data_IF_035446242261
#
_entry.id   IF_035446242261
#
_cell.length_a   1.000
_cell.length_b   1.000
_cell.length_c   1.000
_cell.angle_alpha   90.00
_cell.angle_beta   90.00
_cell.angle_gamma   90.00
#
_symmetry.space_group_name_H-M   'P 1'
#
loop_
_entity.id
_entity.type
_entity.pdbx_description
1 polymer ?
#
# COMPACT_ATOMS: atom_id res chain seq x y z
N UNK A 1 -9.30 -5.80 -31.94
CA UNK A 1 -8.88 -5.23 -31.00
C UNK A 1 -9.14 -3.85 -30.69
N UNK A 2 -10.11 -3.25 -30.80
CA UNK A 2 -10.85 -1.71 -30.79
C UNK A 2 -11.13 -1.15 -29.67
N UNK A 3 -11.08 -1.54 -28.42
CA UNK A 3 -11.47 -1.17 -27.38
C UNK A 3 -10.19 -0.92 -26.13
N UNK A 4 -9.17 -1.12 -26.58
CA UNK A 4 -8.01 -0.75 -25.87
C UNK A 4 -7.14 0.59 -26.26
N UNK A 5 -7.15 1.53 -25.31
CA UNK A 5 -6.62 2.83 -25.47
C UNK A 5 -5.07 2.62 -26.16
N UNK A 6 -4.39 3.61 -27.10
CA UNK A 6 -3.09 3.86 -27.16
C UNK A 6 -2.07 4.05 -26.01
N UNK A 7 -1.35 3.08 -25.57
CA UNK A 7 -0.28 3.32 -24.78
C UNK A 7 0.51 4.57 -24.77
N UNK A 8 0.52 5.68 -24.34
CA UNK A 8 1.97 6.85 -24.38
C UNK A 8 2.32 6.94 -23.18
N UNK A 9 3.63 8.06 -22.93
CA UNK A 9 4.26 8.54 -22.12
C UNK A 9 3.60 9.27 -21.10
N UNK A 10 4.31 9.48 -19.85
CA UNK A 10 2.99 10.04 -18.85
C UNK A 10 3.06 11.39 -19.06
N UNK A 11 4.07 12.56 -20.36
CA UNK A 11 4.24 13.54 -19.89
C UNK A 11 4.49 13.79 -21.68
N UNK A 12 3.39 14.32 -22.13
CA UNK A 12 3.58 14.49 -23.81
C UNK A 12 1.95 15.19 -24.00
N UNK A 13 2.13 16.35 -24.83
CA UNK A 13 0.72 16.56 -25.43
C UNK A 13 -0.05 15.81 -25.76
N UNK A 14 -1.18 15.05 -25.49
CA UNK A 14 -2.44 13.97 -25.90
C UNK A 14 -4.01 14.72 -26.41
N UNK A 15 -3.81 15.66 -26.46
CA UNK A 15 -4.70 16.49 -27.23
C UNK A 15 -5.20 17.87 -26.37
N UNK A 16 -6.18 18.20 -27.07
CA UNK A 16 -6.33 19.84 -26.34
C UNK A 16 -7.87 19.81 -25.44
N UNK A 17 -8.44 20.29 -24.14
CA UNK A 17 -10.05 20.47 -24.22
C UNK A 17 -10.82 21.21 -25.27
N UNK A 18 -11.66 20.77 -25.33
CA UNK A 18 -12.57 21.03 -26.52
C UNK A 18 -14.06 21.58 -25.91
N UNK A 19 -14.03 22.12 -25.17
CA UNK A 19 -15.75 22.77 -24.29
C UNK A 19 -15.25 23.35 -22.71
N UNK A 20 -15.81 24.20 -22.52
CA UNK A 20 -15.93 24.95 -21.34
C UNK A 20 -14.72 25.59 -21.02
N UNK A 21 -14.66 26.25 -19.73
CA UNK A 21 -13.53 27.12 -19.33
C UNK A 21 -12.17 27.03 -19.76
N UNK A 22 -11.86 25.90 -20.14
CA UNK A 22 -10.77 25.40 -20.20
C UNK A 22 -10.19 24.67 -22.10
N UNK A 23 -11.14 25.47 -22.93
CA UNK A 23 -11.12 25.28 -23.77
C UNK A 23 -9.98 25.61 -24.80
N UNK A 24 -9.46 24.56 -25.75
CA UNK A 24 -7.82 25.42 -26.13
C UNK A 24 -6.59 24.87 -24.97
N UNK A 25 -7.26 24.53 -24.07
CA UNK A 25 -5.88 24.23 -22.90
C UNK A 25 -5.18 22.57 -23.24
N UNK A 26 -4.16 22.48 -23.53
CA UNK A 26 -3.23 20.92 -23.72
C UNK A 26 -3.48 20.39 -22.76
N UNK A 27 -4.03 18.77 -22.80
CA UNK A 27 -4.00 18.23 -21.78
C UNK A 27 -2.74 17.10 -22.05
N UNK A 28 -1.41 17.54 -20.87
CA UNK A 28 0.31 16.88 -21.50
C UNK A 28 0.23 16.51 -20.39
N UNK A 29 0.10 15.84 -19.42
CA UNK A 29 0.58 15.03 -18.18
C UNK A 29 -0.86 13.72 -17.69
N UNK A 30 -0.26 12.26 -17.82
CA UNK A 30 -1.33 11.89 -17.36
C UNK A 30 -0.24 10.20 -16.23
N UNK A 31 -0.85 10.32 -15.33
CA UNK A 31 -0.16 9.50 -13.95
C UNK A 31 -1.60 8.71 -13.47
N UNK A 32 -0.86 7.43 -13.10
CA UNK A 32 -1.61 6.71 -11.77
C UNK A 32 -1.65 7.78 -10.76
N UNK A 33 -2.48 7.53 -9.28
CA UNK A 33 -2.35 8.28 -8.31
C UNK A 33 -1.24 8.60 -7.19
N UNK A 34 -0.63 6.77 -7.17
CA UNK A 34 0.35 6.69 -6.39
C UNK A 34 1.68 7.05 -7.19
N UNK A 35 1.75 6.98 -8.51
CA UNK A 35 2.64 7.11 -9.58
C UNK A 35 3.11 9.01 -9.76
N UNK A 36 1.59 9.08 -9.64
CA UNK A 36 2.07 11.22 -9.27
C UNK A 36 2.27 11.45 -7.97
N UNK A 37 2.26 10.81 -7.13
CA UNK A 37 2.19 10.87 -5.74
C UNK A 37 3.93 11.09 -5.82
N UNK A 38 4.53 9.43 -6.18
CA UNK A 38 5.80 9.63 -6.87
C UNK A 38 6.47 10.67 -7.08
N UNK A 39 6.17 10.92 -8.32
CA UNK A 39 6.75 12.51 -8.92
C UNK A 39 6.68 13.71 -8.14
N UNK A 40 5.56 13.88 -7.66
CA UNK A 40 5.61 15.16 -6.82
C UNK A 40 6.14 15.41 -5.85
N UNK A 41 6.62 14.22 -4.70
CA UNK A 41 7.67 13.94 -4.16
C UNK A 41 9.24 14.04 -4.45
N UNK A 42 8.91 14.03 -5.65
CA UNK A 42 10.19 14.37 -6.23
C UNK A 42 10.91 13.02 -6.10
N UNK A 43 11.05 12.03 -6.23
CA UNK A 43 11.24 10.86 -5.57
C UNK A 43 11.25 10.35 -7.65
N UNK A 44 12.36 11.11 -8.13
CA UNK A 44 13.18 11.10 -9.76
C UNK A 44 14.34 10.53 -9.98
N UNK A 45 14.93 10.17 -8.50
CA UNK A 45 15.97 9.19 -8.32
C UNK A 45 16.09 7.96 -8.20
N UNK A 46 16.82 6.94 -8.40
CA UNK A 46 16.49 5.27 -8.11
C UNK A 46 16.94 5.43 -6.56
N UNK A 47 16.25 4.75 -5.75
CA UNK A 47 16.43 4.58 -4.34
C UNK A 47 15.67 5.68 -3.53
N UNK A 48 14.78 6.49 -4.21
CA UNK A 48 14.01 7.17 -3.78
C UNK A 48 12.47 6.95 -3.25
N UNK A 49 12.01 6.72 -2.22
CA UNK A 49 10.51 6.05 -1.82
C UNK A 49 9.75 6.95 -1.05
N UNK A 50 8.07 6.98 -0.89
CA UNK A 50 7.26 7.52 -1.09
C UNK A 50 6.30 6.63 -0.21
N UNK A 51 5.72 7.13 0.62
CA UNK A 51 4.34 6.60 1.28
C UNK A 51 2.93 7.43 1.48
N UNK A 52 1.98 7.13 0.78
CA UNK A 52 0.64 7.96 1.14
C UNK A 52 -0.04 7.18 2.00
N UNK A 53 -0.44 7.97 3.64
CA UNK A 53 -1.08 7.83 4.77
C UNK A 53 -2.85 7.77 4.28
N UNK A 54 -3.46 6.94 3.78
CA UNK A 54 -4.77 7.11 3.82
C UNK A 54 -5.70 5.89 4.45
N UNK A 55 -6.25 5.26 4.28
CA UNK A 55 -7.36 4.12 4.83
C UNK A 55 -6.64 3.29 4.87
N UNK A 56 -5.75 2.85 3.83
CA UNK A 56 -4.23 2.06 3.53
C UNK A 56 -3.29 2.81 3.72
N UNK A 57 -1.73 2.43 3.54
CA UNK A 57 -0.66 2.95 3.20
C UNK A 57 -0.78 2.62 1.57
N UNK A 58 0.27 3.28 1.06
CA UNK A 58 0.58 3.24 -0.35
C UNK A 58 2.07 3.22 -0.79
N UNK A 59 3.15 2.04 -0.55
CA UNK A 59 4.85 2.81 -0.66
C UNK A 59 4.55 2.51 -2.26
N UNK A 60 5.49 3.57 -2.78
CA UNK A 60 6.21 3.09 -3.90
C UNK A 60 7.61 3.28 -4.07
N UNK A 61 8.40 2.51 -4.75
CA UNK A 61 10.62 2.53 -4.65
C UNK A 61 10.81 2.83 -5.88
N UNK A 62 11.18 3.78 -6.11
CA UNK A 62 11.88 4.37 -7.25
C UNK A 62 12.89 3.58 -7.95
N UNK A 63 12.99 1.95 -8.95
CA UNK A 63 14.27 1.38 -9.43
C UNK A 63 15.09 1.39 -10.50
N UNK A 64 14.72 2.88 -11.11
CA UNK A 64 15.31 3.41 -11.81
C UNK A 64 14.90 2.54 -13.16
N UNK A 65 15.61 2.82 -14.17
CA UNK A 65 15.57 1.94 -15.12
C UNK A 65 15.37 0.17 -15.19
N UNK A 66 15.84 0.19 -14.24
CA UNK A 66 15.57 -1.66 -14.16
C UNK A 66 14.15 -1.78 -13.45
N UNK A 67 13.43 -3.26 -14.20
CA UNK A 67 13.10 -3.97 -14.06
C UNK A 67 13.00 -4.63 -12.33
N UNK A 68 12.54 -4.57 -11.87
CA UNK A 68 12.67 -5.33 -10.39
C UNK A 68 11.76 -6.46 -10.15
N UNK A 69 11.59 -7.51 -10.18
CA UNK A 69 10.58 -8.66 -10.05
C UNK A 69 10.66 -9.44 -8.65
N UNK A 70 9.71 -9.07 -7.92
CA UNK A 70 9.38 -8.97 -6.11
C UNK A 70 9.30 -10.89 -6.18
N UNK A 71 10.45 -11.56 -5.41
CA UNK A 71 10.49 -12.71 -4.50
C UNK A 71 9.73 -12.39 -3.13
N UNK A 72 9.13 -11.33 -2.91
CA UNK A 72 8.60 -10.86 -1.76
C UNK A 72 7.04 -10.18 -1.71
N UNK A 73 6.36 -10.42 -2.25
CA UNK A 73 5.11 -10.69 -2.65
C UNK A 73 4.84 -8.93 -2.97
N UNK A 74 5.82 -7.95 -3.33
CA UNK A 74 5.16 -6.65 -3.51
C UNK A 74 5.15 -6.65 -5.27
N UNK A 75 4.38 -5.71 -6.00
CA UNK A 75 3.95 -5.61 -7.05
C UNK A 75 5.46 -4.47 -7.72
N UNK A 76 5.58 -5.48 -9.09
CA UNK A 76 6.42 -4.61 -10.37
C UNK A 76 5.91 -3.28 -10.94
N UNK A 77 6.06 -2.26 -11.11
CA UNK A 77 5.13 -1.61 -11.67
C UNK A 77 6.09 -0.21 -12.53
N UNK A 78 5.41 0.29 -13.15
CA UNK A 78 5.84 1.51 -14.10
C UNK A 78 6.03 3.03 -13.01
N UNK A 79 6.97 3.60 -12.23
CA UNK A 79 7.03 4.50 -11.91
C UNK A 79 6.34 5.90 -12.76
N UNK A 80 6.73 6.16 -13.99
CA UNK A 80 6.79 7.44 -15.16
C UNK A 80 7.36 7.09 -16.10
N UNK A 81 7.18 7.68 -17.17
CA UNK A 81 7.54 8.06 -18.17
C UNK A 81 7.37 9.29 -18.85
N UNK A 82 9.01 10.27 -18.85
CA UNK A 82 8.22 11.54 -18.62
C UNK A 82 9.23 12.34 -19.96
N UNK A 83 8.34 11.71 -20.96
CA UNK A 83 8.73 12.16 -22.38
C UNK A 83 8.35 10.57 -23.46
N UNK A 84 8.20 11.45 -24.60
CA UNK A 84 8.07 10.20 -25.90
C UNK A 84 9.09 9.44 -25.71
N UNK A 85 10.23 10.22 -25.59
CA UNK A 85 11.48 9.05 -26.21
C UNK A 85 12.48 9.32 -24.72
N UNK A 86 12.16 9.32 -23.83
CA UNK A 86 12.54 9.40 -22.03
C UNK A 86 12.28 7.64 -21.76
N UNK A 87 13.58 7.74 -21.19
CA UNK A 87 13.40 6.27 -20.64
C UNK A 87 11.94 5.98 -19.67
N UNK A 88 12.12 5.14 -19.77
CA UNK A 88 10.56 4.74 -18.63
C UNK A 88 11.35 4.06 -17.18
N UNK A 89 10.91 4.81 -16.08
CA UNK A 89 11.37 4.08 -14.87
C UNK A 89 10.35 3.28 -13.92
N UNK A 90 10.75 2.20 -13.41
CA UNK A 90 10.08 1.37 -13.20
C UNK A 90 10.41 1.85 -11.08
N UNK A 91 8.64 0.87 -10.52
CA UNK A 91 9.22 1.22 -9.08
C UNK A 91 8.45 -0.43 -8.84
N UNK A 92 8.91 -0.69 -7.52
CA UNK A 92 8.27 -1.39 -6.53
C UNK A 92 7.31 -1.39 -5.81
N UNK A 93 6.04 -1.43 -5.65
CA UNK A 93 5.00 -1.17 -5.05
C UNK A 93 4.53 -1.96 -3.83
N UNK A 94 4.14 -1.71 -2.90
CA UNK A 94 3.65 -2.41 -1.94
C UNK A 94 2.55 -1.36 -0.58
N UNK A 95 1.48 -2.43 -0.35
CA UNK A 95 0.44 -1.64 0.33
C UNK A 95 0.09 -2.34 1.61
N UNK A 96 -0.12 -1.62 2.70
CA UNK A 96 -0.55 -1.86 3.91
C UNK A 96 -2.08 -1.40 3.89
N UNK A 97 -2.78 -2.50 3.77
CA UNK A 97 -4.20 -2.22 3.64
C UNK A 97 -5.00 -1.72 4.88
N UNK A 98 -4.68 -1.79 5.77
CA UNK A 98 -5.38 -1.42 7.55
C UNK A 98 -4.14 -0.19 7.90
N UNK A 99 -4.62 1.18 7.89
CA UNK A 99 -3.60 2.45 8.04
C UNK A 99 -4.52 3.15 8.74
N UNK A 100 -5.33 4.03 8.38
CA UNK A 100 -6.30 4.81 9.02
C UNK A 100 -7.60 3.96 9.25
N UNK A 101 -7.47 2.91 8.81
CA UNK A 101 -9.03 1.85 9.02
C UNK A 101 -8.66 1.74 10.35
N UNK A 102 -7.47 1.36 11.41
CA UNK A 102 -7.18 1.24 12.64
C UNK A 102 -7.84 2.36 13.29
N UNK A 103 -7.31 3.16 13.04
CA UNK A 103 -7.17 4.74 13.96
C UNK A 103 -9.36 4.88 13.78
N UNK A 104 -9.50 4.45 12.81
CA UNK A 104 -11.30 4.48 12.61
C UNK A 104 -12.23 3.63 13.52
N UNK A 105 -11.62 2.24 13.35
CA UNK A 105 -12.06 1.06 14.53
C UNK A 105 -11.67 1.45 15.78
N UNK A 106 -10.50 2.11 16.38
CA UNK A 106 -10.26 2.35 17.82
C UNK A 106 -11.23 3.31 18.01
N UNK A 107 -12.11 4.07 16.94
CA UNK A 107 -12.80 5.37 17.15
C UNK A 107 -14.82 4.91 17.06
N UNK A 108 -14.29 4.05 16.00
CA UNK A 108 -16.17 3.66 16.01
C UNK A 108 -16.41 2.47 16.37
N UNK A 109 -15.62 1.66 16.99
CA UNK A 109 -15.53 0.11 17.36
C UNK A 109 -15.64 -0.43 19.00
N UNK A 110 -14.19 0.73 19.56
CA UNK A 110 -13.90 0.86 20.39
C UNK A 110 -14.08 1.93 21.35
N UNK A 111 -14.44 2.62 20.88
CA UNK A 111 -14.86 4.34 21.90
C UNK A 111 -13.79 4.68 22.38
N UNK A 112 -12.43 4.47 21.91
CA UNK A 112 -11.30 4.60 22.98
C UNK A 112 -11.12 6.42 22.11
N UNK A 113 -11.78 6.64 21.05
CA UNK A 113 -11.66 7.96 20.84
C UNK A 113 -12.49 8.83 20.73
N UNK A 114 -12.99 9.81 20.04
CA UNK A 114 -14.19 10.26 20.05
C UNK A 114 -14.30 11.02 18.22
N UNK A 115 -12.71 11.29 18.08
CA UNK A 115 -12.17 12.11 16.50
C UNK A 115 -11.22 11.30 16.08
N UNK A 116 -10.50 11.29 14.84
CA UNK A 116 -9.31 11.01 14.31
C UNK A 116 -7.92 11.80 14.82
N UNK A 117 -8.26 12.62 15.31
CA UNK A 117 -7.46 13.50 15.72
C UNK A 117 -7.09 13.22 17.13
N UNK A 118 -7.94 12.80 17.70
CA UNK A 118 -7.75 12.49 19.51
C UNK A 118 -6.91 11.72 19.49
N UNK A 119 -6.22 10.57 18.69
CA UNK A 119 -5.23 9.60 18.94
C UNK A 119 -4.14 10.12 19.21
N UNK A 120 -3.33 11.36 18.48
CA UNK A 120 -2.05 11.63 18.75
C UNK A 120 -2.23 12.63 19.94
N UNK A 121 -3.20 13.35 20.67
CA UNK A 121 -3.27 13.33 22.47
C UNK A 121 -3.06 12.50 22.95
N UNK A 122 -4.00 11.54 22.59
CA UNK A 122 -4.21 10.10 23.73
C UNK A 122 -2.87 9.58 23.57
N UNK A 123 -2.15 8.91 22.44
CA UNK A 123 -1.24 8.65 22.48
C UNK A 123 -0.07 9.06 23.27
N UNK A 124 0.08 10.65 23.52
CA UNK A 124 1.38 10.94 24.15
C UNK A 124 0.76 11.33 25.71
N UNK A 125 -0.34 10.48 25.78
CA UNK A 125 -0.03 10.66 27.63
C UNK A 125 0.76 9.42 28.27
N UNK A 126 1.02 8.18 27.32
CA UNK A 126 2.17 7.28 27.66
C UNK A 126 3.77 7.76 26.82
N UNK A 127 4.44 7.03 27.69
CA UNK A 127 5.89 7.39 26.92
C UNK A 127 5.80 6.06 25.91
N UNK A 128 5.36 4.92 25.66
CA UNK A 128 5.36 3.85 24.68
C UNK A 128 4.13 3.31 24.52
N UNK A 129 3.95 2.11 23.74
CA UNK A 129 3.03 1.46 23.71
C UNK A 129 2.75 0.24 25.34
N UNK A 130 3.47 0.40 26.05
CA UNK A 130 3.34 -0.58 27.08
C UNK A 130 3.71 -1.74 27.04
N UNK A 131 4.33 -2.11 26.17
CA UNK A 131 4.47 -3.86 25.72
C UNK A 131 3.03 -4.54 25.19
N UNK A 132 2.24 -3.37 24.54
CA UNK A 132 1.01 -3.57 24.01
C UNK A 132 1.42 -3.89 22.41
N UNK A 133 1.10 -4.60 21.68
CA UNK A 133 1.16 -5.11 19.87
C UNK A 133 -0.22 -5.44 19.67
N UNK A 134 -0.63 -4.67 18.71
CA UNK A 134 -1.69 -4.51 17.53
C UNK A 134 -1.53 -5.18 16.25
N UNK A 135 -2.02 -6.00 15.88
CA UNK A 135 -1.91 -6.17 14.44
C UNK A 135 -2.90 -6.41 14.26
N UNK A 136 -3.45 -5.29 12.51
CA UNK A 136 -4.83 -5.41 12.46
C UNK A 136 -5.22 -5.70 11.49
N UNK A 137 -4.82 -7.24 11.18
CA UNK A 137 -5.38 -8.19 10.00
C UNK A 137 -6.70 -8.37 9.94
N UNK A 138 -7.43 -7.42 9.95
CA UNK A 138 -9.27 -7.53 9.45
C UNK A 138 -9.62 -8.15 8.83
N UNK A 139 -8.66 -8.20 7.34
CA UNK A 139 -9.35 -8.95 6.53
C UNK A 139 -8.38 -10.18 5.74
N UNK A 140 -7.55 -10.40 7.00
CA UNK A 140 -6.48 -11.07 6.88
C UNK A 140 -4.72 -9.95 6.64
N UNK A 141 -3.13 -10.30 6.35
CA UNK A 141 -2.70 -10.07 5.68
C UNK A 141 -2.40 -10.19 4.25
N UNK A 142 -1.35 -8.83 3.99
CA UNK A 142 -1.17 -8.71 2.62
C UNK A 142 0.29 -8.73 2.73
N UNK A 143 1.10 -8.63 1.15
CA UNK A 143 2.47 -8.36 1.82
C UNK A 143 3.04 -7.70 2.97
N UNK A 144 4.00 -8.83 3.20
CA UNK A 144 5.04 -9.83 2.95
C UNK A 144 4.51 -11.34 2.75
N UNK A 145 3.04 -10.75 4.05
CA UNK A 145 2.38 -12.46 4.21
C UNK A 145 1.54 -13.41 3.22
N UNK A 146 1.02 -12.61 2.69
CA UNK A 146 -0.30 -13.15 2.12
C UNK A 146 -1.48 -14.11 2.89
N UNK A 147 -1.48 -13.82 4.15
CA UNK A 147 -2.44 -14.89 5.20
C UNK A 147 -3.66 -14.17 5.41
N UNK A 148 -4.63 -14.80 4.37
CA UNK A 148 -5.89 -14.66 4.63
C UNK A 148 -7.00 -15.41 5.41
N UNK A 149 -6.24 -16.26 6.39
CA UNK A 149 -6.46 -17.23 8.23
C UNK A 149 -6.36 -15.97 9.18
N UNK A 150 -5.33 -15.07 8.73
CA UNK A 150 -4.99 -14.21 9.76
C UNK A 150 -6.33 -13.31 10.18
N UNK A 151 -6.15 -12.53 11.68
CA UNK A 151 -7.36 -12.15 12.35
C UNK A 151 -6.65 -10.74 13.03
N UNK A 152 -7.16 -9.60 13.39
CA UNK A 152 -6.88 -8.89 14.11
C UNK A 152 -6.42 -8.65 15.35
N UNK A 153 -5.86 -8.89 15.99
CA UNK A 153 -4.67 -9.64 17.11
C UNK A 153 -4.27 -8.13 17.66
N UNK A 154 -4.59 -8.45 19.41
CA UNK A 154 -3.60 -7.50 20.49
C UNK A 154 -2.87 -8.70 21.46
N UNK A 155 -1.60 -8.28 21.28
CA UNK A 155 -0.85 -9.24 22.44
C UNK A 155 -0.64 -8.06 23.43
N UNK A 156 -0.01 -8.26 24.81
CA UNK A 156 1.07 -7.77 25.80
C UNK A 156 -0.08 -7.14 26.49
N UNK A 157 -1.16 -7.46 26.73
CA UNK A 157 -2.42 -6.50 27.74
C UNK A 157 -1.47 -6.87 28.57
N UNK A 158 -1.29 -6.30 30.00
CA UNK A 158 -1.43 -6.38 31.45
C UNK A 158 -2.50 -5.54 32.22
N UNK A 159 -2.39 -5.52 33.81
CA UNK A 159 -3.27 -4.71 34.81
C UNK A 159 -3.31 -3.17 34.17
N UNK A 160 -1.87 -2.80 33.93
CA UNK A 160 -2.02 -1.55 33.64
C UNK A 160 -2.07 -1.22 32.59
N UNK A 161 -2.46 -2.28 31.54
CA UNK A 161 -2.47 -1.53 29.86
C UNK A 161 -4.07 -0.24 29.71
N UNK A 162 -4.20 0.59 28.98
CA UNK A 162 -4.77 1.55 29.07
C UNK A 162 -5.47 1.88 27.53
N UNK A 163 -6.41 2.45 27.29
CA UNK A 163 -6.85 3.10 25.70
C UNK A 163 -5.80 4.09 25.24
N UNK A 164 -4.84 4.68 25.84
CA UNK A 164 -3.67 5.18 25.47
C UNK A 164 -2.64 4.25 24.97
N UNK A 165 -2.16 3.30 25.74
CA UNK A 165 -1.19 2.02 25.35
C UNK A 165 -1.93 1.36 23.89
N UNK A 166 -3.31 1.51 23.78
CA UNK A 166 -4.01 0.69 22.76
C UNK A 166 -3.61 1.82 21.45
N UNK A 167 -4.01 3.05 21.93
CA UNK A 167 -3.98 4.63 20.32
C UNK A 167 -2.16 4.20 20.58
N UNK A 168 -1.30 3.91 21.25
CA UNK A 168 0.21 3.88 20.73
C UNK A 168 0.35 2.86 19.91
N UNK A 169 0.22 1.82 20.51
CA UNK A 169 0.33 0.08 19.15
C UNK A 169 -0.65 0.22 18.43
N UNK A 170 -1.59 0.82 18.13
CA UNK A 170 -2.09 1.26 17.25
C UNK A 170 -1.50 2.27 15.50
N UNK A 171 -0.80 3.36 16.39
CA UNK A 171 0.29 4.29 15.32
C UNK A 171 1.16 3.12 14.75
N UNK A 172 1.75 2.39 16.07
CA UNK A 172 3.11 1.70 15.76
C UNK A 172 2.65 0.61 14.88
N UNK A 173 1.42 -0.03 14.88
CA UNK A 173 1.38 -0.74 13.88
C UNK A 173 1.46 -0.01 12.51
N UNK A 174 0.89 0.69 12.15
CA UNK A 174 1.13 1.19 11.37
C UNK A 174 2.80 1.17 10.58
N UNK A 175 3.42 1.77 11.70
CA UNK A 175 4.96 1.98 11.19
C UNK A 175 5.39 0.73 10.93
N UNK A 176 4.99 -0.61 11.60
CA UNK A 176 5.46 -1.89 11.43
C UNK A 176 5.40 -2.29 10.14
N UNK A 177 3.88 -2.28 9.69
CA UNK A 177 3.35 -2.77 8.34
C UNK A 177 4.41 -1.87 7.25
N UNK A 178 4.61 -0.67 7.65
CA UNK A 178 5.59 0.01 6.80
C UNK A 178 6.77 0.03 6.75
N UNK A 179 7.39 -0.71 7.36
CA UNK A 179 8.85 -1.35 7.65
C UNK A 179 9.10 -2.26 6.96
N UNK A 180 8.13 -3.60 7.21
CA UNK A 180 8.25 -4.95 6.56
C UNK A 180 7.56 -4.60 5.04
N UNK A 181 7.37 -3.90 4.52
CA UNK A 181 7.29 -3.06 3.05
C UNK A 181 8.51 -2.77 2.06
N UNK A 182 8.93 -2.27 3.56
CA UNK A 182 10.11 -1.42 3.09
C UNK A 182 11.76 -2.09 3.42
N UNK A 183 11.55 -2.89 4.09
CA UNK A 183 12.53 -4.24 4.34
C UNK A 183 12.63 -5.07 3.07
N UNK A 184 11.30 -5.41 2.69
CA UNK A 184 11.15 -6.53 1.44
C UNK A 184 11.51 -5.22 -0.16
N UNK A 185 11.43 -4.00 -0.25
CA UNK A 185 11.34 -3.47 -1.06
C UNK A 185 13.12 -3.19 -1.12
N UNK A 186 14.54 -3.13 -0.39
CA UNK A 186 15.31 -3.55 -0.22
C UNK A 186 16.05 -4.68 -0.17
N UNK A 187 15.11 -5.89 0.29
CA UNK A 187 15.68 -7.29 -0.40
C UNK A 187 15.44 -7.40 -1.68
N UNK A 188 14.05 -7.32 -2.69
CA UNK A 188 13.83 -7.22 -3.66
C UNK A 188 14.99 -6.59 -4.97
N UNK A 189 15.61 -5.17 -4.19
CA UNK A 189 15.99 -4.01 -5.39
C UNK A 189 17.68 -4.04 -4.91
N UNK A 190 18.21 -4.61 -3.93
CA UNK A 190 19.40 -4.29 -3.16
C UNK A 190 19.56 -3.19 -3.04
N UNK A 191 18.51 -1.51 -3.27
CA UNK A 191 18.87 -0.78 -3.42
C UNK A 191 18.94 -0.40 -0.96
N UNK A 192 19.46 0.26 -0.89
CA UNK A 192 19.56 0.88 0.55
C UNK A 192 18.74 2.46 0.76
N UNK A 193 17.39 2.39 1.85
CA UNK A 193 16.54 3.48 1.64
C UNK A 193 17.45 4.58 2.27
N UNK A 194 17.28 5.53 1.76
CA UNK A 194 18.11 6.85 2.15
C UNK A 194 17.40 7.84 3.14
N UNK A 195 16.01 7.81 3.01
CA UNK A 195 15.06 8.34 3.68
C UNK A 195 13.35 8.08 2.75
N UNK A 196 12.55 8.43 3.70
CA UNK A 196 10.73 8.05 3.40
C UNK A 196 10.41 9.49 3.24
N UNK A 197 10.13 9.63 1.80
CA UNK A 197 9.16 11.05 1.38
C UNK A 197 7.40 10.68 2.18
N UNK A 198 7.01 11.57 2.44
CA UNK A 198 5.44 10.64 3.16
C UNK A 198 4.45 12.15 3.23
N UNK A 199 2.91 11.69 2.62
CA UNK A 199 1.95 12.36 2.24
C UNK A 199 0.66 11.89 2.57
N UNK A 200 -0.74 12.24 2.83
CA UNK A 200 -2.17 11.93 3.16
C UNK A 200 -2.23 12.34 4.60
N UNK A 201 -3.55 11.80 4.94
CA UNK A 201 -4.23 12.66 5.69
C UNK A 201 -3.40 12.08 7.13
N UNK A 202 -2.96 10.71 7.50
CA UNK A 202 -2.25 10.75 8.33
C UNK A 202 -0.79 11.39 8.79
N UNK A 203 -0.29 12.20 8.10
CA UNK A 203 0.58 12.52 8.50
C UNK A 203 0.92 13.88 8.35
N UNK A 204 -0.83 13.90 9.40
CA UNK A 204 -0.33 15.29 10.24
C UNK A 204 -0.29 15.46 12.02
N UNK A 205 -0.04 13.98 11.94
CA UNK A 205 -0.06 13.21 13.33
C UNK A 205 1.54 13.26 13.17
N UNK A 206 2.40 14.02 13.92
CA UNK A 206 3.64 13.99 14.24
C UNK A 206 4.44 13.33 14.93
N UNK A 207 3.58 12.67 16.31
CA UNK A 207 3.79 11.07 16.96
C UNK A 207 3.83 10.08 15.73
N UNK A 208 3.10 9.90 14.76
CA UNK A 208 3.12 8.35 13.78
C UNK A 208 4.80 8.82 12.88
N UNK A 209 4.75 9.97 12.52
CA UNK A 209 6.12 10.72 11.59
C UNK A 209 7.24 9.96 12.12
N UNK A 210 7.19 10.84 13.65
CA UNK A 210 8.59 10.39 14.35
C UNK A 210 8.72 8.82 15.04
N UNK A 211 7.33 7.83 15.06
CA UNK A 211 7.48 6.48 15.42
C UNK A 211 8.21 5.87 14.18
N UNK A 212 7.65 6.43 13.01
CA UNK A 212 8.13 6.14 11.52
C UNK A 212 9.48 5.87 11.20
N UNK A 213 10.01 7.44 11.35
CA UNK A 213 11.34 7.36 11.25
C UNK A 213 12.49 6.48 12.41
N UNK A 214 11.58 6.34 13.54
CA UNK A 214 12.37 5.53 14.63
C UNK A 214 12.20 4.45 14.57
N UNK A 215 11.38 3.81 13.76
CA UNK A 215 11.30 2.19 13.42
C UNK A 215 11.33 1.70 12.25
N UNK A 216 11.88 2.62 11.47
CA UNK A 216 12.21 1.99 9.52
C UNK A 216 13.42 2.84 10.03
N UNK A 217 14.34 3.59 11.11
CA UNK A 217 15.49 4.07 11.05
C UNK A 217 16.14 4.97 9.92
N UNK A 218 15.15 5.43 9.23
CA UNK A 218 15.95 6.33 7.99
C UNK A 218 14.97 7.47 8.33
N UNK A 219 15.64 9.21 8.15
CA UNK A 219 15.00 10.35 8.21
C UNK A 219 13.63 10.32 7.10
N UNK A 220 12.35 10.42 8.02
CA UNK A 220 10.84 10.37 7.37
C UNK A 220 10.71 12.24 7.23
N UNK A 221 9.96 12.27 5.81
CA UNK A 221 9.92 13.54 5.24
C UNK A 221 8.57 13.66 4.73
N UNK A 222 8.17 15.41 5.26
CA UNK A 222 6.70 15.43 4.70
C UNK A 222 7.34 16.53 4.43
N UNK A 223 6.49 16.95 3.08
CA UNK A 223 6.27 18.31 2.53
C UNK A 223 5.68 19.28 3.15
N UNK A 224 5.48 20.54 3.04
CA UNK A 224 4.01 21.52 3.73
C UNK A 224 3.63 21.66 2.60
N UNK A 225 3.90 20.93 1.17
CA UNK A 225 2.32 20.92 0.60
C UNK A 225 2.05 19.70 0.25
N UNK A 226 0.66 19.69 0.31
CA UNK A 226 -0.43 18.15 1.05
C UNK A 226 -0.37 17.69 -0.16
N UNK A 227 -1.04 18.34 -1.11
CA UNK A 227 -1.75 17.95 -2.65
C UNK A 227 -0.50 16.82 -3.52
N UNK A 228 0.35 16.50 -3.04
CA UNK A 228 1.77 15.81 -4.49
C UNK A 228 0.96 15.15 -5.47
N UNK A 229 0.00 14.53 -5.05
CA UNK A 229 -0.85 13.33 -6.28
C UNK A 229 -0.93 14.65 -7.25
N UNK A 230 -1.61 15.50 -6.94
CA UNK A 230 -2.14 16.73 -7.86
C UNK A 230 -0.69 17.25 -8.19
N UNK A 231 0.24 17.50 -7.47
CA UNK A 231 1.54 18.56 -7.86
C UNK A 231 2.25 17.22 -8.81
N UNK A 232 1.83 16.16 -8.70
CA UNK A 232 2.86 14.83 -9.73
C UNK A 232 2.39 15.15 -11.20
N UNK A 233 1.18 15.35 -11.27
CA UNK A 233 0.10 15.70 -12.46
C UNK A 233 0.67 16.81 -13.07
N UNK A 234 0.71 17.93 -12.59
CA UNK A 234 1.07 19.19 -12.58
C UNK A 234 2.42 18.95 -13.44
N UNK A 235 3.60 18.29 -12.75
CA UNK A 235 4.42 18.40 -12.99
C UNK A 235 4.90 17.61 -14.07
N UNK A 236 4.45 16.61 -14.50
CA UNK A 236 4.13 15.71 -15.61
C UNK A 236 3.80 16.83 -16.70
N UNK A 237 2.46 17.36 -16.34
CA UNK A 237 1.96 18.09 -17.81
C UNK A 237 2.88 19.57 -17.75
N UNK A 238 3.39 19.89 -16.99
CA UNK A 238 4.26 21.45 -17.45
C UNK A 238 5.67 21.07 -17.77
N UNK A 239 6.31 19.67 -17.83
CA UNK A 239 7.75 19.26 -18.22
C UNK A 239 7.64 18.73 -19.62
N UNK A 240 5.87 18.78 -20.20
CA UNK A 240 5.80 18.00 -21.21
C UNK A 240 6.65 18.93 -22.58
N UNK A 241 7.07 18.33 -23.84
CA UNK A 241 7.75 19.03 -24.87
C UNK A 241 6.34 19.68 -25.38
N UNK A 242 6.72 21.28 -25.90
CA UNK A 242 6.11 22.04 -25.81
C UNK A 242 5.04 22.71 -25.14
N UNK A 243 5.38 22.23 -23.79
CA UNK A 243 4.70 22.85 -22.87
C UNK A 243 5.93 23.95 -22.13
N UNK A 244 6.75 23.11 -21.53
CA UNK A 244 8.37 23.31 -20.79
C UNK A 244 8.40 24.20 -19.76
N UNK A 245 7.04 24.27 -19.19
CA UNK A 245 7.64 25.28 -18.00
C UNK A 245 7.68 25.17 -16.70
N UNK A 246 8.35 23.51 -17.11
CA UNK A 246 9.26 22.83 -15.67
C UNK A 246 10.08 22.03 -16.02
N UNK A 247 11.61 22.30 -15.65
CA UNK A 247 12.71 21.52 -15.94
C UNK A 247 12.68 20.77 -14.52
N UNK A 248 12.41 19.64 -14.34
CA UNK A 248 11.83 17.99 -13.62
C UNK A 248 13.72 18.00 -13.60
N UNK A 249 15.12 18.53 -14.05
CA UNK A 249 15.92 17.78 -13.76
C UNK A 249 16.80 19.26 -13.00
N UNK A 250 16.32 20.06 -12.74
CA UNK A 250 16.43 21.54 -12.18
C UNK A 250 15.82 22.15 -11.19
N UNK A 251 14.66 21.21 -10.19
CA UNK A 251 13.70 21.58 -8.96
C UNK A 251 14.37 22.17 -8.10
N UNK A 252 13.51 23.12 -7.57
CA UNK A 252 13.95 23.48 -6.10
C UNK A 252 13.07 22.49 -5.23
N UNK A 253 13.91 21.97 -3.89
CA UNK A 253 13.40 21.31 -3.15
C UNK A 253 12.26 21.81 -2.33
N UNK A 254 11.82 20.73 -2.40
CA UNK A 254 10.50 21.30 -1.71
C UNK A 254 10.59 21.56 -0.04
N UNK A 255 9.90 22.98 0.46
CA UNK A 255 9.81 22.94 1.86
C UNK A 255 9.72 21.63 2.70
N UNK A 256 10.11 21.02 3.73
CA UNK A 256 9.61 19.69 4.55
C UNK A 256 9.46 20.22 6.22
N UNK A 257 9.16 19.24 6.68
CA UNK A 257 9.43 18.49 8.14
C UNK A 257 9.58 17.52 8.32
N UNK A 258 11.23 17.56 8.81
CA UNK A 258 12.07 16.34 9.01
C UNK A 258 12.04 15.88 10.34
N UNK A 259 11.69 15.13 10.10
CA UNK A 259 11.80 13.65 11.74
C UNK A 259 13.02 12.42 11.31
N UNK A 260 13.47 12.50 12.14
CA UNK A 260 14.99 11.63 12.55
C UNK A 260 14.64 10.62 13.39
N UNK A 261 15.60 9.65 12.69
CA UNK A 261 15.18 8.45 14.22
C UNK A 261 16.39 9.14 15.33
N UNK A 262 15.52 8.27 16.67
CA UNK A 262 15.86 9.09 18.47
C UNK A 262 15.87 8.27 18.62
N UNK A 263 15.54 6.77 18.52
CA UNK A 263 15.98 5.59 19.26
C UNK A 263 17.12 4.33 18.87
N UNK A 264 17.94 4.06 19.54
CA UNK A 264 18.69 3.00 19.43
C UNK A 264 18.62 1.80 18.60
N UNK A 265 19.45 1.95 17.63
CA UNK A 265 19.06 0.61 16.32
C UNK A 265 18.31 -1.18 17.62
N UNK A 266 19.38 -1.33 18.83
CA UNK A 266 19.16 -1.94 19.40
C UNK A 266 17.53 -2.00 19.69
N UNK A 267 16.70 -0.80 20.29
CA UNK A 267 15.50 -1.09 21.26
C UNK A 267 14.79 -1.05 19.46
N UNK A 268 14.87 -0.46 18.25
CA UNK A 268 14.44 -0.69 17.46
C UNK A 268 14.31 -2.26 16.68
N UNK A 269 15.03 -3.01 16.59
CA UNK A 269 14.93 -4.21 16.29
C UNK A 269 14.46 -5.26 17.63
N UNK A 270 14.54 -4.85 18.94
CA UNK A 270 13.67 -5.67 19.63
C UNK A 270 12.39 -5.14 19.71
N UNK A 271 11.58 -4.02 19.59
CA UNK A 271 10.64 -3.70 19.09
C UNK A 271 10.21 -4.01 17.98
N UNK A 272 10.81 -4.66 16.75
CA UNK A 272 10.14 -5.32 15.86
C UNK A 272 10.39 -7.08 15.64
N UNK A 273 11.18 -7.39 16.66
CA UNK A 273 10.89 -8.86 17.01
C UNK A 273 9.64 -9.04 17.55
N UNK A 274 8.67 -8.43 18.75
CA UNK A 274 8.03 -8.61 19.25
C UNK A 274 6.86 -8.15 18.22
N UNK A 275 7.13 -7.28 17.22
CA UNK A 275 5.87 -7.51 16.45
C UNK A 275 5.87 -8.33 15.27
N UNK A 276 7.16 -9.11 15.17
CA UNK A 276 7.36 -10.52 14.18
C UNK A 276 6.38 -11.53 14.84
N UNK A 277 6.81 -11.47 16.35
CA UNK A 277 5.72 -12.06 17.45
C UNK A 277 4.32 -12.32 17.00
N UNK A 278 4.21 -10.59 17.03
CA UNK A 278 2.69 -10.65 17.66
C UNK A 278 1.97 -11.34 16.15
N UNK A 279 2.40 -11.25 14.93
CA UNK A 279 2.00 -11.28 13.75
C UNK A 279 2.23 -12.94 13.47
N UNK A 280 3.29 -13.54 14.25
CA UNK A 280 2.67 -15.26 14.00
C UNK A 280 1.84 -15.73 14.57
N UNK A 281 1.30 -14.68 16.10
CA UNK A 281 0.04 -15.40 16.46
C UNK A 281 -1.35 -15.03 16.13
N UNK A 282 -1.35 -14.28 15.29
CA UNK A 282 -2.51 -13.86 14.33
C UNK A 282 -2.95 -14.72 13.40
N UNK A 283 -1.90 -15.53 12.94
CA UNK A 283 -2.06 -16.43 11.55
C UNK A 283 -2.58 -18.07 12.14
N UNK A 284 -3.40 -18.36 11.33
CA UNK A 284 -3.79 -19.77 12.04
C UNK A 284 -4.94 -19.40 12.71
N UNK A 285 -6.33 -18.10 12.48
CA UNK A 285 -7.14 -17.95 13.25
C UNK A 285 -8.70 -18.51 12.63
N UNK A 286 -8.38 -18.29 11.54
CA UNK A 286 -9.69 -18.96 10.71
C UNK A 286 -9.37 -20.22 10.32
N UNK A 287 -10.23 -20.87 10.81
CA UNK A 287 -10.25 -22.30 9.79
C UNK A 287 -10.74 -22.53 9.08
N UNK A 288 -9.82 -23.73 8.08
CA UNK A 288 -10.24 -23.98 6.90
C UNK A 288 -11.52 -24.43 6.65
N UNK A 289 -12.30 -23.82 5.34
CA UNK A 289 -13.95 -23.80 5.10
C UNK A 289 -14.49 -25.33 5.50
N UNK A 290 -13.56 -26.57 5.04
CA UNK A 290 -13.86 -27.84 5.53
C UNK A 290 -13.88 -28.14 6.54
N UNK A 291 -13.47 -27.65 7.79
CA UNK A 291 -13.23 -27.78 9.30
C UNK A 291 -13.87 -26.93 10.15
N UNK A 292 -14.80 -25.42 9.73
CA UNK A 292 -15.93 -24.95 10.00
C UNK A 292 -16.90 -25.64 10.33
N UNK A 293 -17.68 -25.81 11.62
CA UNK A 293 -18.66 -26.50 11.77
C UNK A 293 -20.02 -25.72 10.89
N UNK A 294 -20.64 -26.53 10.12
CA UNK A 294 -21.45 -25.52 8.81
C UNK A 294 -22.55 -25.31 10.13
N UNK A 295 -23.25 -23.89 9.78
CA UNK A 295 -24.11 -23.04 10.20
C UNK A 295 -25.76 -24.45 10.36
N UNK A 296 -26.09 -24.60 11.40
CA UNK A 296 -27.23 -25.33 11.59
C UNK A 296 -28.14 -24.99 10.56
N UNK A 297 -28.81 -24.87 9.59
CA UNK A 297 -29.34 -24.56 8.66
C UNK A 297 -31.23 -24.58 9.44
N UNK A 298 -31.24 -23.92 10.07
CA UNK A 298 -33.01 -23.08 10.21
C UNK A 298 -33.40 -22.62 8.78
N UNK A 299 -33.41 -23.39 7.90
CA UNK A 299 -33.76 -23.04 6.26
C UNK A 299 -35.03 -22.52 6.14
N UNK A 300 -34.48 -20.66 6.14
CA UNK A 300 -36.05 -20.05 5.79
C UNK A 300 -35.54 -19.26 4.32
N UNK A 301 -36.18 -20.20 3.49
CA UNK A 301 -35.73 -20.78 2.12
C UNK A 301 -35.73 -18.98 1.36
N UNK A 302 -34.98 -18.62 0.23
CA UNK A 302 -35.23 -17.75 -0.73
C UNK A 302 -35.35 -19.09 -2.33
N UNK A 303 -36.16 -19.28 -2.14
CA UNK A 303 -36.36 -20.29 -3.26
C UNK A 303 -35.68 -19.62 -4.71
N UNK A 304 -35.57 -19.81 -5.64
CA UNK A 304 -34.91 -20.31 -6.90
C UNK A 304 -34.81 -18.59 -7.73
N UNK A 305 -33.57 -19.33 -8.02
CA UNK A 305 -33.00 -19.61 -9.41
C UNK A 305 -32.10 -20.43 -9.92
N UNK A 306 -32.53 -21.48 -10.39
CA UNK A 306 -31.32 -22.74 -10.70
C UNK A 306 -31.32 -22.11 -12.65
N UNK A 307 -30.00 -21.86 -12.70
CA UNK A 307 -29.75 -22.12 -14.05
C UNK A 307 -29.23 -23.53 -14.39
N UNK A 308 -29.59 -24.12 -15.49
CA UNK A 308 -29.65 -25.56 -15.88
C UNK A 308 -29.09 -25.19 -17.60
N UNK A 309 -27.72 -25.77 -17.47
CA UNK A 309 -27.12 -25.74 -18.98
C UNK A 309 -27.58 -27.15 -19.56
N UNK A 310 -27.84 -27.59 -21.01
CA UNK A 310 -28.60 -28.69 -21.98
C UNK A 310 -27.72 -29.54 -21.85
N UNK A 311 -27.35 -30.47 -21.49
CA UNK A 311 -26.78 -31.41 -21.59
C UNK A 311 -26.76 -32.37 -23.02
N UNK A 312 -25.54 -32.48 -24.18
CA UNK A 312 -25.22 -33.60 -24.53
C UNK A 312 -23.76 -33.52 -24.93
N UNK A 313 -22.87 -34.53 -24.44
CA UNK A 313 -23.35 -35.82 -24.37
C UNK A 313 -21.82 -36.75 -23.52
N UNK A 314 -21.65 -37.90 -23.62
CA UNK A 314 -21.28 -39.10 -23.32
C UNK A 314 -19.78 -39.01 -24.19
N UNK A 315 -18.40 -39.77 -23.95
CA UNK A 315 -18.21 -40.44 -22.18
C UNK A 315 -17.24 -40.01 -21.85
N UNK A 316 -16.32 -40.59 -21.21
CA UNK A 316 -16.78 -42.30 -20.32
C UNK A 316 -16.35 -41.95 -18.76
N UNK A 317 -16.14 -42.89 -17.49
CA UNK A 317 -15.78 -42.67 -16.55
C UNK A 317 -14.83 -43.21 -15.92
N UNK A 318 -13.97 -42.53 -15.32
CA UNK A 318 -13.06 -43.14 -14.32
C UNK A 318 -12.83 -42.66 -12.74
N UNK A 319 -13.05 -43.49 -12.38
CA UNK A 319 -12.72 -42.77 -10.37
C UNK A 319 -11.05 -43.19 -10.17
N UNK A 320 -10.42 -42.03 -9.72
CA UNK A 320 -9.07 -42.00 -9.06
C UNK A 320 -9.36 -41.31 -7.66
N UNK A 321 -9.11 -42.07 -6.54
CA UNK A 321 -8.78 -41.66 -5.13
C UNK A 321 -8.11 -41.64 -5.22
N UNK A 322 -7.22 -40.41 -3.79
CA UNK A 322 -6.14 -40.49 -3.47
C UNK A 322 -4.41 -40.36 -3.18
N UNK A 323 -4.30 -39.19 -2.92
CA UNK A 323 -2.82 -38.47 -3.63
C UNK A 323 -2.91 -36.72 -3.44
N UNK A 324 -1.82 -36.67 -2.17
CA UNK A 324 -1.68 -35.50 -1.79
C UNK A 324 -0.50 -34.37 -2.77
N UNK A 325 -1.76 -33.50 -3.91
CA UNK A 325 -0.78 -32.31 -4.56
C UNK A 325 -1.45 -31.63 -4.73
N UNK A 326 -0.75 -30.65 -4.85
CA UNK A 326 -1.21 -29.32 -5.65
C UNK A 326 -1.00 -29.17 -6.36
N UNK A 327 -2.79 -28.84 -7.72
CA UNK A 327 -2.70 -29.27 -8.66
C UNK A 327 -2.36 -27.46 -8.97
N UNK A 328 -0.66 -27.16 -9.64
CA UNK A 328 -0.42 -25.85 -10.18
C UNK A 328 -1.34 -25.99 -11.82
N UNK A 329 -2.15 -25.55 -11.62
CA UNK A 329 -2.29 -25.77 -13.44
C UNK A 329 -1.49 -24.34 -13.85
N UNK A 330 -0.70 -24.75 -14.37
CA UNK A 330 0.35 -24.15 -15.42
C UNK A 330 -0.55 -24.53 -16.44
N UNK A 331 -1.20 -23.37 -17.18
CA UNK A 331 -1.62 -23.41 -18.38
C UNK A 331 -0.08 -23.16 -19.15
N UNK A 332 0.39 -24.24 -20.41
CA UNK A 332 1.10 -23.94 -21.15
C UNK A 332 0.23 -23.02 -22.57
N UNK A 333 0.46 -21.84 -22.44
CA UNK A 333 0.07 -20.65 -23.04
C UNK A 333 1.41 -19.57 -23.66
N UNK A 334 1.53 -19.71 -24.42
CA UNK A 334 2.52 -18.74 -25.43
C UNK A 334 1.50 -17.16 -25.33
N UNK A 335 2.35 -16.23 -25.39
CA UNK A 335 2.24 -14.89 -25.70
C UNK A 335 0.96 -14.19 -25.40
N UNK A 336 1.27 -13.42 -23.76
CA UNK A 336 0.78 -11.60 -23.36
C UNK A 336 -0.54 -12.19 -22.58
N UNK A 337 -0.58 -11.02 -21.30
CA UNK A 337 -1.12 -10.42 -20.59
C UNK A 337 -1.68 -11.11 -19.24
N UNK A 338 -1.04 -10.63 -18.29
CA UNK A 338 -1.81 -10.97 -17.47
C UNK A 338 -2.57 -9.25 -16.67
N UNK A 339 -3.64 -9.54 -15.98
CA UNK A 339 -4.76 -8.46 -15.90
C UNK A 339 -4.27 -7.58 -14.58
N UNK A 340 -3.80 -6.27 -15.04
CA UNK A 340 -3.81 -5.54 -14.25
C UNK A 340 -5.03 -4.89 -13.66
N UNK A 341 -5.20 -4.96 -12.47
CA UNK A 341 -6.20 -4.10 -11.99
C UNK A 341 -6.18 -2.52 -11.37
N UNK A 342 -6.21 -2.06 -12.71
CA UNK A 342 -6.08 -0.58 -12.75
C UNK A 342 -8.03 -0.36 -12.33
N UNK A 343 -7.70 0.46 -10.90
CA UNK A 343 -8.90 0.98 -10.61
C UNK A 343 -9.36 2.56 -10.87
N UNK A 344 -9.39 2.48 -12.31
CA UNK A 344 -10.03 4.05 -12.80
C UNK A 344 -10.90 4.40 -11.96
N UNK A 345 -11.07 5.37 -11.10
CA UNK A 345 -11.94 6.25 -10.93
C UNK A 345 -12.07 7.43 -11.85
N UNK A 346 -13.08 7.24 -12.73
CA UNK A 346 -13.57 8.28 -13.42
C UNK A 346 -14.42 9.29 -12.91
#
# INVERSE_FOLDING_TARGET
>A
MSILPEIRSSSEIYGYITKGPLLGVPISGVLGDQQAALVGQMCLTRGQAKNTYGTGCFLLYNTGTQIVQSEHGLLTTVGYKLGKTAPTIYALEGSVAIAGAAVRWLRDNLGVIKSSADIEPLAKTVKDSGGVYFVPAFSGLYAPYWRTDARGTICGLTQGSTGAHLARAVLEAVCFQTREILDSMQKDSGIVLNKLQVDGGMTSNNTLLQLQADLAGVPVVRPSMTETTALGAAMAAGAAEGISVWDLSRLTPLTTDDFVPTILPEERESRYERWCMAVERCMGWELPRDKQPGPDIFDIGLAGVRWSLPSQGKEDSEVWTSGNQICRYVLPLSDRFEQQVIGVWI
#
